data_IF_807776804149
#
_entry.id   IF_807776804149
#
_cell.length_a   1.000
_cell.length_b   1.000
_cell.length_c   1.000
_cell.angle_alpha   90.00
_cell.angle_beta   90.00
_cell.angle_gamma   90.00
#
_symmetry.space_group_name_H-M   'P 1'
#
loop_
_entity.id
_entity.type
_entity.pdbx_description
1 polymer ?
#
# COMPACT_ATOMS: atom_id res chain seq x y z
N UNK A 1 -11.41 -0.89 -15.67
CA UNK A 1 -10.75 -0.79 -15.02
C UNK A 1 -10.53 -0.57 -13.44
N UNK A 2 -10.49 -1.25 -12.35
CA UNK A 2 -10.80 -1.04 -11.04
C UNK A 2 -9.99 0.07 -10.61
N UNK A 3 -10.96 0.95 -9.40
CA UNK A 3 -10.06 2.77 -9.13
C UNK A 3 -9.18 1.59 -8.67
N UNK A 4 -8.88 1.04 -7.52
CA UNK A 4 -7.58 0.73 -7.70
C UNK A 4 -6.37 0.63 -7.64
N UNK A 5 -6.61 -0.24 -9.30
CA UNK A 5 -5.43 -0.03 -9.63
C UNK A 5 -5.03 0.67 -10.77
N UNK A 6 -5.44 1.87 -10.91
CA UNK A 6 -5.62 3.36 -11.21
C UNK A 6 -4.40 3.97 -10.26
N UNK A 7 -5.26 3.74 -8.58
CA UNK A 7 -4.47 4.51 -7.98
C UNK A 7 -3.00 4.15 -7.82
N UNK A 8 -2.31 2.73 -7.83
CA UNK A 8 -1.24 2.38 -8.10
C UNK A 8 -0.42 2.75 -9.11
N UNK A 9 -0.95 2.48 -10.26
CA UNK A 9 -0.43 2.96 -11.07
C UNK A 9 -0.14 4.57 -11.57
N UNK A 10 -1.11 5.16 -11.14
CA UNK A 10 -0.46 6.56 -10.87
C UNK A 10 0.67 7.29 -9.99
N UNK A 11 0.46 6.75 -8.72
CA UNK A 11 1.55 6.67 -7.80
C UNK A 11 2.96 6.22 -8.38
N UNK A 12 3.16 5.20 -9.41
CA UNK A 12 4.22 4.74 -10.02
C UNK A 12 4.45 5.66 -10.93
N UNK A 13 3.80 5.54 -11.98
CA UNK A 13 4.31 7.18 -13.02
C UNK A 13 4.53 8.50 -12.40
N UNK A 14 4.08 8.81 -11.58
CA UNK A 14 4.36 9.94 -10.84
C UNK A 14 6.17 10.12 -10.50
N UNK A 15 6.58 8.80 -10.29
CA UNK A 15 7.95 8.64 -9.78
C UNK A 15 8.71 8.65 -10.68
N UNK A 16 8.71 8.52 -12.49
CA UNK A 16 9.40 8.49 -13.66
C UNK A 16 10.20 9.38 -13.57
N UNK A 17 11.75 9.05 -13.61
CA UNK A 17 12.60 10.12 -13.64
C UNK A 17 13.42 10.01 -12.51
N UNK A 18 13.05 9.85 -11.47
CA UNK A 18 13.54 10.05 -10.07
C UNK A 18 14.97 8.96 -10.22
N UNK A 19 16.12 9.64 -9.79
CA UNK A 19 17.47 8.76 -9.92
C UNK A 19 17.36 8.33 -8.46
N UNK A 20 18.53 7.39 -7.61
CA UNK A 20 18.84 7.45 -6.91
C UNK A 20 20.19 8.47 -6.45
N UNK A 21 20.21 8.34 -5.19
CA UNK A 21 20.93 9.42 -4.66
C UNK A 21 22.50 8.44 -4.01
N UNK A 22 23.24 9.44 -4.52
CA UNK A 22 25.10 8.89 -3.58
C UNK A 22 24.97 9.12 -2.19
N UNK A 23 24.05 9.50 -1.35
CA UNK A 23 24.04 9.53 -0.33
C UNK A 23 22.87 9.30 0.26
N UNK A 24 22.43 9.85 1.71
CA UNK A 24 21.31 9.76 2.10
C UNK A 24 20.95 11.11 2.41
N UNK A 25 20.97 12.16 1.45
CA UNK A 25 20.57 13.02 1.45
C UNK A 25 20.18 13.71 0.24
N UNK A 26 19.08 14.64 0.33
CA UNK A 26 18.05 15.18 -1.48
C UNK A 26 17.20 14.08 -1.41
N UNK A 27 16.80 13.12 -0.79
CA UNK A 27 16.24 11.88 -0.93
C UNK A 27 15.10 12.07 -1.70
N UNK A 28 13.98 13.44 -1.37
CA UNK A 28 12.92 13.80 -1.76
C UNK A 28 12.82 14.55 -3.07
N UNK A 29 13.91 14.93 -3.81
CA UNK A 29 14.40 15.51 -5.25
C UNK A 29 14.15 14.47 -6.39
N UNK A 30 14.02 14.72 -7.39
CA UNK A 30 14.23 13.72 -8.30
C UNK A 30 15.48 13.49 -8.83
N UNK A 31 16.19 14.42 -8.73
CA UNK A 31 17.52 14.51 -9.59
C UNK A 31 18.29 14.94 -9.01
N UNK A 32 18.59 15.90 -7.94
CA UNK A 32 19.38 16.28 -6.83
C UNK A 32 20.74 14.86 -5.93
N UNK A 33 21.63 15.30 -6.31
CA UNK A 33 22.29 14.33 -5.64
C UNK A 33 22.62 12.80 -6.06
N UNK A 34 21.96 12.82 -7.29
CA UNK A 34 21.82 11.31 -7.88
C UNK A 34 23.27 11.01 -8.02
N UNK A 35 23.35 9.41 -7.74
CA UNK A 35 24.36 8.78 -8.16
C UNK A 35 23.99 7.16 -7.95
N UNK A 36 25.45 6.40 -7.33
CA UNK A 36 24.73 4.79 -7.62
C UNK A 36 25.24 4.32 -6.20
N UNK A 37 24.87 5.40 -5.43
CA UNK A 37 24.64 4.90 -3.83
C UNK A 37 23.47 3.73 -3.40
N UNK A 38 21.89 4.10 -3.63
CA UNK A 38 21.05 3.05 -3.77
C UNK A 38 20.22 3.76 -2.83
N UNK A 39 20.63 4.99 -2.08
CA UNK A 39 20.05 5.94 -1.25
C UNK A 39 18.41 5.98 -2.00
N UNK A 40 17.59 5.88 -1.40
CA UNK A 40 16.26 6.33 -1.93
C UNK A 40 14.89 7.06 -0.92
N UNK A 41 14.30 7.40 -1.36
CA UNK A 41 12.70 8.06 -0.62
C UNK A 41 12.15 6.72 -0.03
N UNK A 42 11.90 5.84 -1.27
CA UNK A 42 11.12 4.80 -1.07
C UNK A 42 11.83 3.60 0.01
N UNK A 43 12.95 3.39 0.07
CA UNK A 43 13.55 3.08 1.31
C UNK A 43 13.28 3.78 2.48
N UNK A 44 13.80 4.85 2.42
CA UNK A 44 14.01 5.82 3.38
C UNK A 44 11.92 5.67 4.18
N UNK A 45 11.43 5.58 3.51
CA UNK A 45 10.13 5.91 4.20
C UNK A 45 9.19 4.09 4.56
N UNK A 46 9.71 3.98 3.92
CA UNK A 46 9.06 1.88 4.09
C UNK A 46 10.27 1.58 5.56
N UNK A 47 11.23 1.97 5.68
CA UNK A 47 12.31 2.13 6.53
C UNK A 47 11.60 2.18 8.13
N UNK A 48 10.89 3.43 8.11
CA UNK A 48 10.43 3.81 9.21
C UNK A 48 9.21 3.83 9.83
N UNK A 49 8.99 2.36 8.98
CA UNK A 49 7.46 1.76 9.22
C UNK A 49 8.19 0.48 10.27
N UNK A 50 7.73 0.65 11.20
CA UNK A 50 8.30 -0.18 12.33
C UNK A 50 7.35 -1.39 11.94
N UNK A 51 9.00 -2.45 12.20
CA UNK A 51 8.73 -3.88 11.56
C UNK A 51 8.46 -4.28 9.81
N UNK A 52 8.43 -3.36 9.12
CA UNK A 52 7.88 -3.59 7.66
C UNK A 52 8.89 -4.32 7.60
N UNK A 53 10.13 -4.31 7.53
CA UNK A 53 11.33 -5.32 6.96
C UNK A 53 12.35 -5.84 7.94
N UNK A 54 12.82 -6.46 7.92
CA UNK A 54 13.64 -7.43 8.58
C UNK A 54 14.86 -6.64 8.61
N UNK A 55 14.94 -5.87 8.33
CA UNK A 55 16.19 -4.19 8.60
C UNK A 55 15.88 -3.62 7.42
N UNK A 56 16.93 -2.83 7.90
CA UNK A 56 17.02 -0.99 6.62
C UNK A 56 17.56 -1.60 5.29
N UNK A 57 16.62 -1.19 4.19
CA UNK A 57 16.43 -1.02 2.62
C UNK A 57 17.15 -0.04 2.35
N UNK A 58 17.14 0.73 3.16
CA UNK A 58 17.88 2.29 2.20
C UNK A 58 19.80 1.85 1.96
N UNK A 59 19.87 2.54 0.97
CA UNK A 59 21.63 2.05 0.59
C UNK A 59 21.59 0.51 -0.53
N UNK A 60 20.57 -0.05 -0.49
CA UNK A 60 20.62 -1.71 -1.04
C UNK A 60 19.79 -1.72 -2.10
N UNK A 61 19.72 -2.71 -3.55
CA UNK A 61 18.81 -2.57 -4.43
C UNK A 61 17.70 -2.14 -3.82
N UNK A 62 16.40 -1.61 -4.64
CA UNK A 62 15.39 -1.13 -4.06
C UNK A 62 14.46 -1.09 -5.57
N UNK A 63 14.50 -2.31 -6.52
CA UNK A 63 13.50 -2.56 -7.35
C UNK A 63 12.20 -3.15 -6.73
N UNK A 64 12.10 -4.05 -5.79
CA UNK A 64 11.14 -4.47 -5.09
C UNK A 64 10.69 -3.32 -3.67
N UNK A 65 11.39 -3.07 -3.10
CA UNK A 65 11.30 -1.53 -2.57
C UNK A 65 10.47 -0.82 -3.21
N UNK A 66 10.61 -0.33 -4.81
CA UNK A 66 9.82 0.73 -5.46
C UNK A 66 7.98 -0.21 -4.85
N UNK A 67 8.12 -1.08 -5.97
CA UNK A 67 6.77 -1.69 -5.68
C UNK A 67 6.04 -1.64 -4.42
N UNK A 68 6.50 -2.24 -3.24
CA UNK A 68 6.40 -1.96 -1.88
C UNK A 68 5.74 -0.58 -1.43
N UNK A 69 7.04 0.44 -2.12
CA UNK A 69 6.48 1.78 -1.32
C UNK A 69 5.02 2.50 -2.40
N UNK A 70 4.72 1.92 -3.58
CA UNK A 70 3.67 2.48 -4.29
C UNK A 70 2.71 1.63 -3.98
N UNK A 71 2.47 0.24 -3.29
CA UNK A 71 1.29 0.03 -3.14
C UNK A 71 1.61 0.51 -1.55
N UNK A 72 2.01 0.51 -0.48
CA UNK A 72 1.88 1.33 0.61
C UNK A 72 1.25 2.68 0.76
N UNK A 73 1.87 3.11 -0.27
CA UNK A 73 1.20 4.65 -0.66
C UNK A 73 -0.31 4.88 -1.10
N UNK A 74 -0.38 3.73 -2.13
CA UNK A 74 -1.53 3.97 -2.72
C UNK A 74 -3.06 2.85 -1.91
N UNK A 75 -2.57 2.11 -0.66
CA UNK A 75 -3.65 1.36 0.09
C UNK A 75 -3.22 1.41 1.96
N UNK A 76 -1.86 2.14 2.36
CA UNK A 76 -1.57 1.74 3.48
C UNK A 76 -1.47 0.42 3.74
N UNK A 77 0.14 0.24 5.05
CA UNK A 77 0.60 -1.21 5.35
C UNK A 77 -0.16 -2.28 4.80
N UNK A 78 -1.29 -2.55 5.45
CA UNK A 78 -2.32 -3.90 6.02
C UNK A 78 -3.15 -4.06 4.46
N UNK A 79 -3.13 -3.50 3.79
CA UNK A 79 -3.83 -3.91 2.39
C UNK A 79 -2.63 -3.73 1.78
N UNK A 80 -1.67 -3.02 1.41
CA UNK A 80 -0.41 -3.43 0.55
C UNK A 80 0.19 -4.59 0.54
N UNK A 81 0.06 -5.13 1.63
CA UNK A 81 1.08 -6.78 2.33
C UNK A 81 -0.19 -7.68 2.35
N UNK A 82 -1.37 -7.32 2.33
CA UNK A 82 -2.94 -8.02 1.69
C UNK A 82 -2.49 -8.40 0.02
N UNK A 83 -2.19 -7.08 -0.58
CA UNK A 83 -2.40 -7.54 -2.16
C UNK A 83 -1.08 -8.19 -2.71
N UNK A 84 0.12 -8.05 -2.18
CA UNK A 84 1.44 -7.98 -2.59
C UNK A 84 1.38 -9.66 -1.62
N UNK A 85 0.26 -10.30 -0.80
CA UNK A 85 0.73 -11.51 -0.29
C UNK A 85 1.40 -11.58 0.39
N UNK A 86 2.15 -10.36 0.88
CA UNK A 86 3.44 -10.63 2.11
C UNK A 86 2.91 -11.25 3.42
N UNK A 87 4.00 -11.83 4.36
CA UNK A 87 3.78 -11.70 5.39
C UNK A 87 3.37 -10.43 6.56
N UNK A 88 2.64 -10.64 7.34
CA UNK A 88 2.45 -9.75 8.51
C UNK A 88 3.98 -8.87 9.11
N UNK A 89 4.80 -9.59 9.29
CA UNK A 89 6.41 -8.63 9.66
C UNK A 89 7.52 -9.31 9.12
N UNK A 90 8.31 -8.35 9.11
CA UNK A 90 9.80 -8.88 9.17
C UNK A 90 10.43 -9.34 7.30
N UNK A 91 9.62 -9.15 6.59
CA UNK A 91 9.57 -9.57 5.35
C UNK A 91 11.23 -8.59 4.87
N UNK A 92 12.09 -9.53 4.03
CA UNK A 92 12.83 -9.11 2.93
C UNK A 92 12.40 -8.28 1.48
N UNK A 93 12.87 -7.47 1.56
CA UNK A 93 12.81 -6.87 -0.19
C UNK A 93 13.83 -7.55 -1.43
N UNK A 94 12.92 -8.70 -1.50
CA UNK A 94 14.08 -9.32 -2.82
C UNK A 94 12.95 -10.24 -3.39
N UNK A 95 13.18 -10.05 -4.41
CA UNK A 95 12.04 -10.78 -5.72
C UNK A 95 11.65 -11.97 -6.05
N UNK A 96 12.63 -12.46 -5.62
CA UNK A 96 12.80 -14.22 -5.64
C UNK A 96 11.45 -14.73 -4.47
N UNK A 97 11.59 -13.69 -3.04
CA UNK A 97 11.01 -13.91 -1.58
C UNK A 97 9.40 -13.21 -2.08
N UNK A 98 9.36 -11.74 -2.70
CA UNK A 98 7.70 -11.64 -3.10
C UNK A 98 7.21 -12.46 -4.04
N UNK A 99 8.06 -12.71 -5.48
CA UNK A 99 7.22 -13.87 -6.26
C UNK A 99 6.77 -15.47 -6.00
N UNK A 100 7.58 -15.81 -4.28
CA UNK A 100 7.06 -16.52 -4.22
C UNK A 100 5.96 -16.58 -3.14
N UNK A 101 5.71 -15.19 -2.38
CA UNK A 101 4.50 -14.90 -1.67
C UNK A 101 3.56 -15.04 -2.49
N UNK A 102 2.99 -14.92 -4.00
CA UNK A 102 1.95 -14.88 -5.23
C UNK A 102 2.05 -16.14 -5.47
N UNK A 103 3.11 -16.90 -5.47
CA UNK A 103 2.88 -18.64 -6.25
C UNK A 103 2.04 -19.32 -4.58
N UNK A 104 2.67 -18.99 -3.24
CA UNK A 104 1.57 -19.66 -2.44
C UNK A 104 0.65 -19.23 -2.54
N UNK A 105 -0.08 -18.53 -2.47
CA UNK A 105 -1.40 -17.78 -2.36
C UNK A 105 -2.27 -18.14 -3.62
N UNK A 106 -1.50 -19.19 -4.74
CA UNK A 106 -1.86 -19.29 -5.85
C UNK A 106 -2.48 -17.75 -7.08
N UNK A 107 -1.87 -17.12 -6.78
CA UNK A 107 -1.79 -15.54 -7.45
C UNK A 107 -0.69 -15.41 -8.17
N UNK A 108 0.38 -16.69 -8.74
CA UNK A 108 1.58 -16.27 -9.52
C UNK A 108 0.75 -16.36 -10.93
N UNK A 109 0.84 -15.39 -12.31
CA UNK A 109 0.05 -16.09 -13.42
C UNK A 109 1.02 -15.52 -14.32
N UNK A 110 0.88 -16.22 -15.65
CA UNK A 110 1.63 -16.47 -16.71
C UNK A 110 1.44 -15.37 -18.18
N UNK A 111 0.33 -14.79 -17.99
CA UNK A 111 -0.61 -14.00 -18.59
C UNK A 111 -0.39 -12.38 -18.09
N UNK A 112 -0.23 -11.03 -17.99
CA UNK A 112 -0.09 -10.23 -17.36
C UNK A 112 -1.48 -9.72 -17.56
N UNK A 113 -1.99 -8.68 -16.76
CA UNK A 113 -2.70 -7.75 -16.53
C UNK A 113 -2.20 -6.52 -15.61
N UNK A 114 -2.93 -5.41 -16.45
CA UNK A 114 -2.53 -3.98 -15.99
C UNK A 114 -2.59 -3.86 -14.21
N UNK A 115 -1.55 -3.76 -13.72
CA UNK A 115 -1.26 -3.90 -12.05
C UNK A 115 -0.79 -4.57 -11.49
N UNK A 116 -0.36 -5.88 -12.06
CA UNK A 116 0.30 -7.27 -12.00
C UNK A 116 1.92 -6.29 -11.21
N UNK A 117 2.18 -7.11 -10.19
CA UNK A 117 3.73 -7.15 -10.10
C UNK A 117 4.56 -7.96 -11.28
N UNK A 118 5.51 -7.37 -11.99
CA UNK A 118 6.34 -8.62 -13.16
C UNK A 118 7.15 -8.84 -12.69
N UNK A 119 7.91 -9.88 -12.96
CA UNK A 119 9.40 -10.48 -12.27
C UNK A 119 10.09 -11.03 -13.30
N UNK A 120 11.27 -10.73 -13.00
CA UNK A 120 12.15 -11.43 -14.24
C UNK A 120 13.26 -12.34 -13.46
N UNK A 121 13.81 -13.37 -14.38
CA UNK A 121 14.95 -13.65 -14.25
C UNK A 121 16.31 -12.82 -14.69
N UNK A 122 17.38 -13.32 -14.31
CA UNK A 122 18.92 -12.93 -14.52
C UNK A 122 19.21 -14.33 -15.31
N UNK A 123 20.60 -13.51 -16.08
CA UNK A 123 21.01 -14.88 -17.05
C UNK A 123 21.15 -16.16 -16.21
N UNK A 124 21.23 -16.65 -14.89
CA UNK A 124 21.42 -17.72 -13.97
C UNK A 124 20.32 -18.41 -14.05
N UNK A 125 18.56 -17.86 -14.39
CA UNK A 125 17.56 -18.36 -14.03
C UNK A 125 17.12 -17.72 -12.40
N UNK A 126 17.82 -17.07 -11.68
CA UNK A 126 16.91 -16.66 -10.27
C UNK A 126 16.58 -14.84 -11.20
N UNK A 127 15.39 -14.91 -9.78
CA UNK A 127 14.41 -14.26 -9.57
C UNK A 127 15.18 -12.94 -9.18
N UNK A 128 15.11 -11.79 -9.94
CA UNK A 128 16.57 -10.76 -9.60
C UNK A 128 15.82 -8.80 -9.79
N UNK A 129 14.36 -8.97 -10.98
CA UNK A 129 14.48 -7.50 -10.91
C UNK A 129 12.31 -8.09 -11.00
N UNK A 130 12.04 -6.90 -10.96
CA UNK A 130 10.36 -6.63 -10.67
C UNK A 130 10.18 -5.28 -10.72
N UNK A 131 8.70 -5.36 -11.44
CA UNK A 131 8.11 -3.47 -11.77
C UNK A 131 6.40 -4.18 -11.95
N UNK A 132 5.90 -2.68 -12.16
CA UNK A 132 4.54 -2.83 -11.89
C UNK A 132 3.69 -3.02 -13.38
N UNK A 133 2.94 -3.54 -13.91
CA UNK A 133 2.52 -3.58 -15.21
C UNK A 133 1.46 -2.00 -15.16
N UNK A 134 1.34 -1.01 -16.42
CA UNK A 134 1.07 -0.39 -16.23
C UNK A 134 -0.10 -0.62 -17.27
N UNK A 135 0.28 -1.16 -18.59
CA UNK A 135 -0.44 -1.37 -19.82
C UNK A 135 0.20 -2.86 -20.38
N UNK A 136 -1.37 -3.36 -21.15
CA UNK A 136 -0.97 -4.64 -21.96
C UNK A 136 -2.20 -4.53 -23.51
N UNK A 137 -0.62 -5.07 -24.62
CA UNK A 137 -1.09 -4.89 -26.06
C UNK A 137 -1.17 -6.49 -26.48
N UNK A 138 -1.50 -6.33 -27.51
CA UNK A 138 -1.30 -8.14 -28.24
C UNK A 138 -0.13 -8.41 -28.71
N UNK A 139 0.97 -7.49 -27.97
CA UNK A 139 2.27 -7.59 -28.24
C UNK A 139 3.35 -7.32 -27.02
N UNK A 140 2.72 -6.64 -26.34
CA UNK A 140 3.99 -5.83 -25.37
C UNK A 140 3.12 -6.03 -24.27
N UNK A 141 4.11 -5.78 -22.95
CA UNK A 141 3.57 -5.55 -21.66
C UNK A 141 4.58 -4.46 -21.07
N UNK A 142 3.76 -3.28 -20.57
CA UNK A 142 4.61 -2.20 -20.06
C UNK A 142 4.82 -2.00 -18.45
N UNK A 143 5.64 -1.90 -18.34
CA UNK A 143 6.12 -1.57 -17.35
C UNK A 143 6.45 -0.22 -16.69
N UNK A 144 6.44 -0.10 -15.33
CA UNK A 144 7.60 1.31 -14.25
C UNK A 144 8.13 0.71 -13.28
N UNK A 145 9.58 0.30 -13.26
CA UNK A 145 10.12 -0.09 -12.64
C UNK A 145 11.46 0.57 -11.77
N UNK A 146 11.70 0.58 -10.89
CA UNK A 146 12.46 1.09 -9.97
C UNK A 146 13.94 0.43 -10.13
N UNK A 147 15.04 1.03 -10.17
CA UNK A 147 16.49 0.33 -9.85
C UNK A 147 16.44 0.02 -11.10
N UNK A 148 16.34 0.50 -12.45
CA UNK A 148 16.62 0.05 -13.45
C UNK A 148 17.12 1.50 -14.40
N UNK A 149 17.12 1.17 -15.68
CA UNK A 149 17.57 2.41 -16.26
C UNK A 149 16.80 2.74 -17.97
N UNK A 150 17.01 3.48 -18.50
CA UNK A 150 16.30 3.94 -19.76
C UNK A 150 16.87 2.75 -20.82
N UNK A 151 17.85 2.04 -20.77
CA UNK A 151 18.66 1.07 -21.42
C UNK A 151 17.33 -0.21 -21.89
N UNK A 152 17.26 -0.53 -22.90
CA UNK A 152 16.47 -1.68 -23.42
C UNK A 152 16.82 -3.00 -22.50
N UNK A 153 15.83 -3.85 -22.83
CA UNK A 153 15.75 -5.28 -21.36
C UNK A 153 15.82 -4.70 -20.42
N UNK A 154 16.54 -6.01 -19.81
CA UNK A 154 15.70 -5.94 -18.24
C UNK A 154 17.87 -5.71 -17.58
N UNK A 155 17.37 -4.21 -16.51
CA UNK A 155 18.53 -3.72 -16.20
C UNK A 155 17.87 -3.69 -14.49
N UNK A 156 18.80 -4.70 -13.60
CA UNK A 156 18.28 -4.71 -12.27
C UNK A 156 19.03 -4.09 -11.18
N UNK A 157 19.91 -3.28 -11.46
CA UNK A 157 20.64 -2.00 -10.89
C UNK A 157 21.43 -0.59 -11.50
N UNK A 158 20.50 0.09 -12.19
CA UNK A 158 20.39 1.00 -13.13
C UNK A 158 19.73 2.44 -12.38
N UNK A 159 19.95 1.94 -11.47
CA UNK A 159 19.81 3.18 -10.38
C UNK A 159 18.50 4.54 -10.90
N UNK A 160 17.23 4.21 -11.35
CA UNK A 160 16.14 5.09 -11.43
C UNK A 160 14.89 4.79 -11.89
N UNK A 161 14.51 5.37 -11.70
CA UNK A 161 12.66 4.81 -11.83
C UNK A 161 12.45 5.14 -13.53
N UNK A 162 12.09 4.08 -14.13
CA UNK A 162 11.93 3.95 -15.83
C UNK A 162 10.46 3.45 -16.16
N UNK A 163 9.49 3.97 -17.17
CA UNK A 163 9.32 3.14 -17.96
C UNK A 163 9.87 2.19 -18.97
N UNK A 164 9.10 1.02 -19.11
CA UNK A 164 9.57 0.03 -20.18
C UNK A 164 8.76 -0.86 -20.89
N UNK A 165 9.16 -1.29 -22.01
CA UNK A 165 8.51 -2.58 -22.23
C UNK A 165 8.82 -3.78 -23.07
N UNK A 166 8.53 -4.75 -22.76
CA UNK A 166 9.04 -6.19 -23.06
C UNK A 166 7.90 -6.66 -24.29
N UNK A 167 8.21 -7.31 -24.83
CA UNK A 167 7.85 -8.70 -25.85
C UNK A 167 6.97 -9.41 -24.61
N UNK A 168 5.61 -9.98 -24.95
CA UNK A 168 4.64 -10.69 -24.32
C UNK A 168 5.57 -11.94 -24.04
N UNK A 169 6.75 -12.73 -25.39
CA UNK A 169 7.47 -13.60 -25.03
C UNK A 169 8.79 -13.52 -24.66
N UNK A 170 9.14 -12.40 -24.18
CA UNK A 170 10.56 -11.92 -23.60
C UNK A 170 10.91 -13.24 -22.51
N UNK A 171 11.67 -14.12 -22.91
CA UNK A 171 12.48 -15.30 -22.39
C UNK A 171 12.72 -14.87 -20.77
N UNK A 172 13.25 -13.75 -20.31
CA UNK A 172 13.58 -13.34 -19.10
C UNK A 172 12.24 -13.13 -18.34
N UNK A 173 10.98 -13.16 -18.85
CA UNK A 173 9.76 -13.30 -17.71
C UNK A 173 9.68 -14.22 -17.27
N UNK A 174 9.76 -14.27 -15.74
CA UNK A 174 9.55 -15.28 -14.47
C UNK A 174 8.05 -15.45 -14.25
N UNK A 175 6.99 -14.30 -14.90
CA UNK A 175 6.05 -14.36 -13.71
C UNK A 175 5.62 -13.16 -13.67
N UNK A 176 3.97 -12.80 -13.38
CA UNK A 176 3.17 -11.96 -12.78
C UNK A 176 2.58 -11.99 -11.50
N UNK A 177 2.49 -11.54 -10.19
CA UNK A 177 2.26 -11.71 -9.16
C UNK A 177 1.13 -10.89 -9.52
N UNK A 178 -0.24 -11.31 -9.22
CA UNK A 178 -1.85 -10.85 -9.43
C UNK A 178 -2.20 -9.93 -7.86
N UNK A 179 -1.92 -9.06 -7.83
CA UNK A 179 -3.11 -8.63 -6.25
C UNK A 179 -4.56 -8.72 -6.82
N UNK A 180 -5.29 -9.03 -5.83
CA UNK A 180 -6.50 -8.82 -6.22
C UNK A 180 -7.50 -7.72 -5.57
N UNK A 181 -7.14 -7.38 -6.04
CA UNK A 181 -7.69 -5.63 -6.29
C UNK A 181 -9.54 -5.97 -6.47
N UNK A 182 -10.04 -6.45 -6.81
CA UNK A 182 -11.44 -6.71 -6.82
C UNK A 182 -11.82 -7.53 -5.46
N UNK A 183 -11.22 -7.57 -4.61
CA UNK A 183 -11.58 -7.40 -3.00
C UNK A 183 -11.23 -6.66 -2.55
N UNK A 184 -12.28 -5.73 -2.26
CA UNK A 184 -12.02 -4.32 -1.56
C UNK A 184 -11.30 -4.48 -0.06
N UNK A 185 -10.60 -3.18 -0.40
CA UNK A 185 -9.52 -3.35 1.13
C UNK A 185 -9.96 -3.82 1.94
N UNK A 186 -9.28 -4.65 2.56
CA UNK A 186 -10.23 -5.66 4.00
C UNK A 186 -10.75 -3.96 4.53
N UNK A 187 -11.49 -3.80 5.64
CA UNK A 187 -12.40 -3.36 5.80
C UNK A 187 -11.92 -3.08 7.61
N UNK A 188 -10.41 -3.89 7.39
CA UNK A 188 -9.84 -3.98 8.74
C UNK A 188 -9.06 -3.02 9.12
N UNK A 189 -9.49 -2.13 9.93
CA UNK A 189 -8.72 -0.26 10.19
C UNK A 189 -7.74 -1.59 11.14
N UNK A 190 -6.52 -0.85 11.38
CA UNK A 190 -5.68 -1.36 12.57
C UNK A 190 -6.22 -0.62 13.39
N UNK A 191 -5.78 -0.54 15.05
CA UNK A 191 -5.86 0.24 15.62
C UNK A 191 -5.03 1.61 15.86
N UNK A 192 -3.49 1.39 15.05
CA UNK A 192 -2.57 1.93 14.57
C UNK A 192 -3.15 3.40 14.10
N UNK A 193 -3.48 2.55 12.55
CA UNK A 193 -4.25 4.02 11.79
C UNK A 193 -5.60 4.68 12.61
N UNK A 194 -6.45 4.10 13.51
CA UNK A 194 -7.33 4.47 13.57
C UNK A 194 -6.79 5.71 15.13
N UNK A 195 -5.79 5.42 15.61
CA UNK A 195 -5.23 6.32 16.82
C UNK A 195 -4.60 7.20 16.09
N UNK A 196 -4.37 7.51 14.84
CA UNK A 196 -3.71 8.77 14.11
C UNK A 196 -4.70 9.33 13.02
N UNK A 197 -5.33 9.12 13.27
CA UNK A 197 -6.75 9.55 12.53
C UNK A 197 -7.05 10.32 13.59
N UNK A 198 -7.58 9.50 14.91
CA UNK A 198 -8.18 10.45 15.78
C UNK A 198 -7.21 11.56 16.37
N UNK A 199 -5.64 11.04 16.60
CA UNK A 199 -5.00 12.11 16.84
C UNK A 199 -4.89 13.24 15.43
N UNK A 200 -5.17 13.51 14.62
CA UNK A 200 -5.68 14.39 13.52
C UNK A 200 -7.01 15.24 13.35
N UNK A 201 -8.05 14.51 14.47
CA UNK A 201 -9.31 15.21 14.65
C UNK A 201 -9.26 15.93 16.11
N UNK A 202 -8.01 15.90 16.76
CA UNK A 202 -7.77 16.49 17.73
C UNK A 202 -8.14 15.30 19.02
N UNK A 203 -7.52 14.37 19.31
CA UNK A 203 -7.71 13.14 20.50
C UNK A 203 -6.56 13.35 20.91
N UNK A 204 -6.27 13.29 22.17
CA UNK A 204 -5.15 12.90 22.63
C UNK A 204 -4.39 11.85 23.07
N UNK A 205 -3.31 11.31 23.46
CA UNK A 205 -3.02 9.74 23.89
C UNK A 205 -2.23 9.83 24.23
N UNK A 206 -2.27 10.68 25.45
CA UNK A 206 -1.03 10.94 26.41
C UNK A 206 0.19 10.19 27.17
N UNK A 207 -0.47 8.67 27.74
CA UNK A 207 0.33 7.96 27.83
C UNK A 207 1.35 7.08 27.02
N UNK A 208 0.80 6.80 25.17
CA UNK A 208 1.34 5.86 24.78
C UNK A 208 1.51 6.31 23.49
N UNK A 209 0.72 7.47 23.00
CA UNK A 209 0.28 7.72 21.74
C UNK A 209 -0.29 7.17 20.73
N UNK A 210 0.00 6.94 19.04
CA UNK A 210 -0.29 6.03 18.57
C UNK A 210 0.60 4.66 18.52
N UNK A 211 0.25 3.84 19.40
CA UNK A 211 1.30 2.28 19.74
C UNK A 211 0.23 1.45 19.17
N UNK A 212 -0.84 1.44 18.57
CA UNK A 212 -1.24 0.08 17.76
C UNK A 212 -1.86 -0.48 18.83
N UNK A 213 -1.86 -0.39 19.83
CA UNK A 213 -2.65 -1.31 20.87
C UNK A 213 -3.66 -0.75 21.61
N UNK A 214 -4.98 -1.35 21.44
CA UNK A 214 -6.49 -0.59 22.25
C UNK A 214 -6.23 -1.04 23.58
N UNK A 215 -6.18 -0.03 24.07
CA UNK A 215 -6.06 0.04 25.41
C UNK A 215 -7.21 1.16 26.24
N UNK A 216 -7.35 1.33 27.60
CA UNK A 216 -7.90 2.47 28.18
C UNK A 216 -8.20 3.63 27.47
N UNK A 217 -6.86 3.86 27.23
CA UNK A 217 -7.09 5.71 26.07
C UNK A 217 -7.90 5.24 25.16
N UNK A 218 -7.50 4.11 24.00
CA UNK A 218 -8.33 4.39 23.53
C UNK A 218 -9.99 3.79 23.60
N UNK A 219 -9.97 3.40 24.46
CA UNK A 219 -11.79 3.19 24.91
C UNK A 219 -12.21 4.48 25.43
N UNK A 220 -11.62 5.42 26.06
CA UNK A 220 -12.28 6.68 26.41
C UNK A 220 -12.11 7.53 25.52
N UNK A 221 -11.42 7.46 24.22
CA UNK A 221 -11.77 7.94 23.17
C UNK A 221 -12.50 7.41 22.05
N UNK A 222 -12.26 6.26 22.00
CA UNK A 222 -13.86 5.72 21.12
C UNK A 222 -15.06 6.25 21.65
N UNK A 223 -15.21 6.27 22.67
CA UNK A 223 -16.38 6.74 23.56
C UNK A 223 -16.77 8.39 23.41
N UNK A 224 -15.89 9.18 22.87
CA UNK A 224 -15.52 10.42 22.86
C UNK A 224 -15.87 10.30 21.07
N UNK A 225 -15.29 9.76 20.50
CA UNK A 225 -14.81 9.88 18.86
C UNK A 225 -16.55 9.30 18.12
N UNK A 226 -17.40 9.92 18.45
CA UNK A 226 -19.03 9.54 17.58
C UNK A 226 -18.96 10.23 16.20
N UNK A 227 -18.62 9.78 15.11
CA UNK A 227 -19.23 9.71 13.87
C UNK A 227 -20.23 9.36 13.18
N UNK A 228 -20.83 10.42 13.06
CA UNK A 228 -22.37 10.60 13.16
C UNK A 228 -23.02 11.64 12.03
N UNK A 229 -23.74 12.25 11.25
CA UNK A 229 -24.70 13.08 10.73
C UNK A 229 -24.74 14.41 11.53
N UNK A 230 -25.23 14.19 12.58
CA UNK A 230 -24.62 15.78 13.53
C UNK A 230 -23.78 16.19 13.85
N UNK A 231 -22.59 15.33 13.07
CA UNK A 231 -21.34 15.97 13.69
C UNK A 231 -20.42 16.02 11.85
N UNK A 232 -21.14 15.90 11.62
CA UNK A 232 -20.80 15.57 9.65
C UNK A 232 -19.63 16.38 9.11
N UNK A 233 -19.09 17.27 9.57
CA UNK A 233 -17.96 18.06 9.65
C UNK A 233 -16.58 17.69 10.72
N UNK A 234 -17.24 17.37 11.74
CA UNK A 234 -16.57 17.27 13.02
C UNK A 234 -14.69 16.54 13.40
N UNK A 235 -15.05 14.74 12.54
CA UNK A 235 -13.88 14.41 12.66
C UNK A 235 -13.86 13.78 11.03
N UNK A 236 -13.11 14.80 10.45
CA UNK A 236 -12.65 14.63 8.89
C UNK A 236 -11.96 13.18 9.21
N UNK A 237 -11.34 12.60 9.89
CA UNK A 237 -10.05 11.98 9.49
C UNK A 237 -10.65 10.20 9.53
N UNK A 238 -11.49 10.49 10.93
CA UNK A 238 -12.23 8.93 11.68
C UNK A 238 -13.27 9.10 10.28
N UNK A 239 -14.13 9.77 10.17
CA UNK A 239 -15.31 9.98 9.16
C UNK A 239 -14.83 8.99 7.57
N UNK A 240 -13.44 9.56 7.24
CA UNK A 240 -12.88 9.03 6.27
C UNK A 240 -12.72 7.59 6.13
N UNK A 241 -12.01 7.10 7.72
CA UNK A 241 -12.03 5.29 7.88
C UNK A 241 -13.28 4.13 7.73
N UNK A 242 -14.36 5.82 8.55
CA UNK A 242 -15.77 4.64 8.75
C UNK A 242 -15.68 4.19 7.26
N UNK A 243 -16.08 5.81 6.06
CA UNK A 243 -16.48 5.41 4.80
C UNK A 243 -15.91 4.27 3.84
N UNK A 244 -14.66 4.35 3.91
CA UNK A 244 -13.71 3.25 3.70
C UNK A 244 -14.21 1.56 4.35
N UNK A 245 -14.61 1.72 5.44
CA UNK A 245 -14.94 0.33 6.15
C UNK A 245 -16.24 0.14 5.12
N UNK A 246 -17.32 1.11 5.08
CA UNK A 246 -18.74 0.99 4.93
C UNK A 246 -18.52 0.72 3.71
N UNK A 247 -17.53 1.27 2.26
CA UNK A 247 -17.40 1.13 1.42
C UNK A 247 -18.24 2.36 0.63
N UNK A 248 -17.83 3.49 0.89
CA UNK A 248 -18.46 4.90 0.50
C UNK A 248 -17.08 5.58 0.02
N UNK A 249 -17.73 6.69 -0.27
CA UNK A 249 -16.13 7.62 -1.03
C UNK A 249 -16.08 8.40 0.46
N UNK A 250 -14.77 7.96 0.46
CA UNK A 250 -14.06 8.93 1.57
C UNK A 250 -13.62 10.18 1.46
N UNK A 251 -14.77 11.20 1.38
CA UNK A 251 -14.25 12.87 1.63
C UNK A 251 -14.33 13.17 2.81
N UNK A 252 -14.85 12.48 3.95
CA UNK A 252 -14.66 12.94 5.47
C UNK A 252 -16.12 13.53 5.67
N UNK A 253 -17.09 13.59 5.18
CA UNK A 253 -18.07 14.04 5.65
C UNK A 253 -19.35 12.92 6.06
N UNK A 254 -19.66 12.86 6.92
CA UNK A 254 -20.72 11.88 7.55
C UNK A 254 -21.91 12.38 6.95
N UNK A 255 -22.39 12.54 5.66
CA UNK A 255 -24.00 12.73 5.14
C UNK A 255 -24.86 11.62 5.09
N UNK A 256 -26.05 12.00 4.53
CA UNK A 256 -26.97 10.64 4.06
C UNK A 256 -26.74 9.49 3.60
N UNK A 257 -25.49 9.28 2.56
CA UNK A 257 -25.43 8.21 2.37
C UNK A 257 -24.38 7.33 2.85
N UNK A 258 -23.61 8.01 3.44
CA UNK A 258 -23.07 7.64 4.37
C UNK A 258 -23.05 7.00 5.75
N UNK A 259 -24.27 7.92 5.89
CA UNK A 259 -25.32 7.31 7.34
C UNK A 259 -25.80 5.87 6.93
N UNK A 260 -26.63 5.67 5.75
CA UNK A 260 -27.19 4.58 5.59
C UNK A 260 -26.36 3.27 5.63
N UNK A 261 -25.28 3.50 5.12
CA UNK A 261 -23.60 2.56 4.62
C UNK A 261 -23.50 2.13 6.15
N UNK A 262 -23.77 2.77 6.82
CA UNK A 262 -23.31 3.03 8.45
C UNK A 262 -23.85 1.81 9.29
N UNK A 263 -25.49 1.91 9.13
CA UNK A 263 -26.38 1.19 9.22
C UNK A 263 -26.52 -0.56 8.80
N UNK A 264 -26.55 -0.40 7.29
CA UNK A 264 -26.10 -1.31 7.02
C UNK A 264 -24.82 -2.34 7.31
N UNK A 265 -23.72 -1.68 7.03
CA UNK A 265 -22.27 -2.58 8.45
C UNK A 265 -22.79 -2.76 9.79
N UNK A 266 -23.72 -1.52 10.53
CA UNK A 266 -24.13 -2.12 11.74
C UNK A 266 -25.31 -3.84 11.81
N UNK A 267 -25.63 -3.60 10.83
CA UNK A 267 -27.04 -5.03 10.37
C UNK A 267 -25.54 -5.88 10.24
N UNK A 268 -25.53 -5.90 9.25
CA UNK A 268 -24.43 -7.15 8.82
C UNK A 268 -23.50 -7.81 9.83
N UNK A 269 -23.50 -7.09 11.25
CA UNK A 269 -22.19 -7.28 11.94
C UNK A 269 -22.99 -7.56 13.68
N UNK A 270 -23.98 -7.45 13.07
CA UNK A 270 -25.21 -7.56 14.52
C UNK A 270 -25.20 -6.81 15.71
N UNK A 271 -24.91 -5.65 15.12
CA UNK A 271 -25.11 -4.04 15.95
C UNK A 271 -26.12 -3.20 15.54
N UNK A 272 -26.63 -2.90 16.20
CA UNK A 272 -27.45 -1.32 16.71
C UNK A 272 -27.65 -1.12 15.20
N UNK A 273 -28.50 -0.59 14.27
CA UNK A 273 -28.63 0.14 13.22
C UNK A 273 -29.04 0.86 13.35
N UNK A 274 -28.64 1.90 14.44
CA UNK A 274 -28.46 3.38 14.75
C UNK A 274 -28.04 4.68 13.73
N UNK A 275 -26.40 4.13 13.08
CA UNK A 275 -25.75 4.76 11.89
C UNK A 275 -25.19 5.75 12.37
N UNK A 276 -24.92 5.71 14.10
CA UNK A 276 -23.65 6.50 14.31
C UNK A 276 -22.46 5.42 14.74
N UNK A 277 -21.40 6.06 14.22
CA UNK A 277 -20.15 4.77 15.32
C UNK A 277 -19.75 5.57 16.29
N UNK A 278 -20.45 4.60 17.63
CA UNK A 278 -19.60 4.82 19.05
C UNK A 278 -19.00 3.64 19.03
N UNK A 279 -18.53 3.58 20.64
CA UNK A 279 -17.17 2.29 20.69
C UNK A 279 -18.01 0.79 20.58
N UNK A 280 -18.95 0.47 20.70
CA UNK A 280 -19.54 -0.68 19.86
C UNK A 280 -19.11 -0.90 18.11
N UNK A 281 -19.16 0.15 17.43
CA UNK A 281 -19.11 0.19 16.07
C UNK A 281 -17.37 0.40 15.68
N UNK A 282 -16.83 1.26 16.60
CA UNK A 282 -15.37 1.58 16.73
C UNK A 282 -14.56 -0.31 16.92
N UNK A 283 -15.08 -1.34 18.23
CA UNK A 283 -14.44 -2.14 18.72
C UNK A 283 -14.66 -3.51 17.48
N UNK A 284 -15.76 -3.02 16.92
CA UNK A 284 -16.18 -4.42 15.50
C UNK A 284 -15.15 -3.87 14.34
N UNK A 285 -14.92 -2.33 13.91
CA UNK A 285 -14.24 -1.96 12.84
C UNK A 285 -12.88 -2.34 12.96
N UNK A 286 -12.46 -2.26 14.20
CA UNK A 286 -10.90 -2.40 14.76
C UNK A 286 -10.28 -3.96 14.75
N UNK A 287 -11.44 -5.02 15.13
CA UNK A 287 -11.26 -6.46 15.09
C UNK A 287 -11.26 -6.59 16.97
N UNK A 288 -11.88 -6.12 17.29
CA UNK A 288 -11.06 -5.91 18.84
C UNK A 288 -12.62 -7.09 19.24
N UNK A 289 -12.24 -7.92 20.13
CA UNK A 289 -13.24 -8.38 20.83
C UNK A 289 -13.86 -8.17 22.09
#
# INVERSE_FOLDING_TARGET
MSCYVNKVIEIAKAEVGYLEKASNSNLDSKTLNAGSGNFTKYARDLDNIPGFYNGKKNGYPWCDVFVDYCMVKAFGVDNARRLLCQPNKSLGAGCQYSMNYYKTKGQLKTTPKIGDQIFFFDSSGVVNHTGLVYDVDNTYVYTIEGNTSSASGVVANGGGVFAKKYSLNYGRIAGYGRPAYDVAPSNVVSVFEWQKAAIQDGFKFPKYGADGQFGAECESVAKKAIVRRRYEYKYKNLTKIVQRVVGVEADGLCGPRTVTAIKKYQIENGLIADGEVGVQTWKKILGIR
#
